data_IF_305809115088
#
_entry.id   IF_305809115088
#
_cell.length_a   1.000
_cell.length_b   1.000
_cell.length_c   1.000
_cell.angle_alpha   90.00
_cell.angle_beta   90.00
_cell.angle_gamma   90.00
#
_symmetry.space_group_name_H-M   'P 1'
#
loop_
_entity.id
_entity.type
_entity.pdbx_description
1 polymer ?
#
# COMPACT_ATOMS: atom_id res chain seq x y z
N UNK A 1 -11.30 28.30 -0.21
CA UNK A 1 -12.40 28.47 0.46
C UNK A 1 -12.68 27.23 1.73
N UNK A 2 -12.44 27.28 2.25
CA UNK A 2 -12.39 25.84 3.20
C UNK A 2 -13.96 25.79 3.27
N UNK A 3 -14.46 24.58 2.87
CA UNK A 3 -16.15 24.05 2.97
C UNK A 3 -16.40 24.16 4.49
N UNK A 4 -17.48 24.93 5.16
CA UNK A 4 -18.15 24.87 6.07
C UNK A 4 -18.51 23.51 6.38
N UNK A 5 -18.40 22.42 7.65
CA UNK A 5 -18.76 21.45 7.79
C UNK A 5 -19.84 21.39 8.80
N UNK A 6 -21.51 20.83 9.26
CA UNK A 6 -21.93 21.14 10.06
C UNK A 6 -21.35 21.13 11.50
N UNK A 7 -21.76 21.54 12.27
CA UNK A 7 -21.30 21.78 13.91
C UNK A 7 -22.05 21.01 14.41
N UNK A 8 -21.74 19.42 14.94
CA UNK A 8 -22.48 18.72 15.79
C UNK A 8 -22.17 19.11 17.51
N UNK A 9 -23.04 19.21 18.28
CA UNK A 9 -23.06 19.91 19.65
C UNK A 9 -21.97 18.58 20.43
N UNK A 10 -22.46 17.56 20.29
CA UNK A 10 -21.80 16.47 20.82
C UNK A 10 -20.48 15.93 20.06
N UNK A 11 -19.61 16.05 19.11
CA UNK A 11 -19.11 14.94 18.34
C UNK A 11 -17.45 16.16 18.64
N UNK A 12 -16.29 15.55 19.43
CA UNK A 12 -15.20 16.40 18.78
C UNK A 12 -15.00 15.60 16.98
N UNK A 13 -14.70 16.75 16.12
CA UNK A 13 -14.34 16.18 14.95
C UNK A 13 -13.11 15.68 15.15
N UNK A 14 -12.57 14.44 14.63
CA UNK A 14 -10.87 14.07 14.49
C UNK A 14 -10.84 14.91 13.24
N UNK A 15 -9.81 15.19 13.14
CA UNK A 15 -8.80 15.82 11.80
C UNK A 15 -7.62 14.67 11.08
N UNK A 16 -7.37 14.24 10.71
CA UNK A 16 -6.18 13.37 9.94
C UNK A 16 -5.17 14.41 9.93
N UNK A 17 -3.63 13.91 10.48
CA UNK A 17 -2.67 14.64 10.76
C UNK A 17 -2.08 16.03 9.63
N UNK A 18 -2.72 15.38 8.40
CA UNK A 18 -2.64 16.23 7.04
C UNK A 18 -3.62 15.70 6.15
N UNK A 19 -3.96 16.55 5.16
CA UNK A 19 -4.41 16.78 4.12
C UNK A 19 -4.18 15.67 3.30
N UNK A 20 -5.06 14.73 2.13
CA UNK A 20 -4.50 14.28 1.23
C UNK A 20 -3.85 14.80 0.14
N UNK A 21 -2.37 14.05 0.32
CA UNK A 21 -1.29 14.01 -0.62
C UNK A 21 -0.84 15.51 -0.43
N UNK A 22 -1.14 16.04 0.57
CA UNK A 22 -0.19 17.16 1.62
C UNK A 22 0.99 16.54 2.41
N UNK A 23 1.95 16.18 1.96
CA UNK A 23 2.81 15.31 3.25
C UNK A 23 3.19 16.26 4.13
N UNK A 24 3.92 16.59 5.19
CA UNK A 24 4.76 17.18 6.02
C UNK A 24 5.79 17.67 5.04
N UNK A 25 5.90 18.88 5.38
CA UNK A 25 7.32 19.70 4.56
C UNK A 25 8.66 19.42 4.48
N UNK A 26 8.73 18.27 5.86
CA UNK A 26 10.05 17.48 5.62
C UNK A 26 9.77 16.11 5.20
N UNK A 27 9.11 15.91 4.86
CA UNK A 27 8.90 13.79 4.42
C UNK A 27 9.36 14.26 3.13
N UNK A 28 9.76 14.50 2.19
CA UNK A 28 10.41 14.13 0.89
C UNK A 28 11.67 14.23 0.91
N UNK A 29 12.25 15.16 2.15
CA UNK A 29 13.85 14.67 2.49
C UNK A 29 14.11 13.61 3.41
N UNK A 30 12.82 12.98 4.49
CA UNK A 30 13.05 12.02 5.32
C UNK A 30 13.27 11.23 4.00
N UNK A 31 12.06 10.62 3.52
CA UNK A 31 12.09 9.45 2.34
C UNK A 31 12.96 9.25 1.56
N UNK A 32 13.83 10.72 0.93
CA UNK A 32 15.05 10.65 0.09
C UNK A 32 16.11 10.23 0.68
N UNK A 33 16.02 10.37 2.43
CA UNK A 33 17.46 10.04 3.00
C UNK A 33 17.16 8.63 3.19
N UNK A 34 16.56 7.46 3.70
CA UNK A 34 15.83 6.49 3.84
C UNK A 34 15.98 5.46 2.71
N UNK A 35 15.97 6.01 1.43
CA UNK A 35 15.84 5.62 -0.03
C UNK A 35 17.52 5.43 -0.29
N UNK A 36 18.36 6.26 -0.35
CA UNK A 36 19.92 6.68 -0.47
C UNK A 36 20.54 5.74 0.89
N UNK A 37 20.24 5.91 2.09
CA UNK A 37 20.16 4.59 2.98
C UNK A 37 20.03 3.22 2.55
N UNK A 38 19.44 3.53 1.98
CA UNK A 38 19.06 1.51 1.55
C UNK A 38 19.79 0.91 0.32
N UNK A 39 19.91 2.27 -0.42
CA UNK A 39 20.41 2.02 -1.69
C UNK A 39 21.98 1.55 -0.89
N UNK A 40 22.84 2.53 -0.21
CA UNK A 40 23.77 2.31 0.06
C UNK A 40 24.36 0.98 0.81
N UNK A 41 23.46 0.88 2.08
CA UNK A 41 23.62 -0.27 2.81
C UNK A 41 23.12 -1.52 1.94
N UNK A 42 22.33 -1.79 1.12
CA UNK A 42 22.02 -3.06 0.32
C UNK A 42 22.94 -3.68 -1.15
N UNK A 43 23.13 -2.20 -1.30
CA UNK A 43 23.96 -2.59 -3.15
C UNK A 43 23.07 -2.79 -3.60
N UNK A 44 21.60 -2.58 -3.89
CA UNK A 44 20.61 -3.33 -5.12
C UNK A 44 19.11 -2.55 -4.89
N UNK A 45 18.98 -1.91 -5.65
CA UNK A 45 17.68 -0.96 -5.89
C UNK A 45 16.16 -2.00 -5.10
N UNK A 46 16.43 -2.62 -4.05
CA UNK A 46 15.40 -3.67 -3.39
C UNK A 46 15.03 -2.89 -2.12
N UNK A 47 13.79 -2.37 -2.08
CA UNK A 47 12.41 -2.11 -1.28
C UNK A 47 11.20 -2.71 -1.07
N UNK A 48 11.00 -3.36 -0.34
CA UNK A 48 10.21 -4.20 0.08
C UNK A 48 9.19 -3.81 0.70
N UNK A 49 7.84 -4.19 0.66
CA UNK A 49 6.47 -3.74 1.44
C UNK A 49 6.63 -3.71 2.94
N UNK A 50 7.17 -4.37 3.66
CA UNK A 50 7.33 -4.06 5.27
C UNK A 50 8.70 -2.73 5.24
N UNK A 51 9.37 -2.85 4.38
CA UNK A 51 10.35 -1.61 4.55
C UNK A 51 9.70 -0.03 3.99
N UNK A 52 8.78 -0.36 2.96
CA UNK A 52 8.43 1.11 2.96
C UNK A 52 7.07 1.08 4.00
N UNK A 53 6.10 0.33 4.87
CA UNK A 53 6.02 0.46 5.98
C UNK A 53 6.22 1.56 6.79
N UNK A 54 7.74 0.70 7.20
CA UNK A 54 8.75 1.15 8.26
C UNK A 54 9.12 2.67 7.71
N UNK A 55 9.55 3.03 6.89
CA UNK A 55 10.08 3.86 6.67
C UNK A 55 8.80 5.32 5.88
N UNK A 56 7.96 4.66 5.92
CA UNK A 56 6.81 5.79 5.60
C UNK A 56 6.52 6.20 7.24
N UNK A 57 5.75 5.23 8.11
CA UNK A 57 5.69 5.40 9.92
C UNK A 57 6.69 6.60 10.11
N UNK A 58 7.91 6.10 9.90
CA UNK A 58 9.09 7.04 10.59
C UNK A 58 9.26 8.03 10.39
N UNK A 59 8.94 8.37 8.37
CA UNK A 59 8.86 10.24 7.92
C UNK A 59 7.79 10.81 8.34
N UNK A 60 6.73 10.16 8.71
CA UNK A 60 5.40 11.05 9.67
C UNK A 60 5.31 11.16 10.74
N UNK A 61 6.45 10.36 11.94
CA UNK A 61 6.13 10.19 13.38
C UNK A 61 5.23 9.52 13.49
N UNK A 62 4.67 8.75 13.16
CA UNK A 62 3.66 7.41 13.02
C UNK A 62 4.21 6.09 13.79
N UNK A 63 3.51 5.51 14.46
CA UNK A 63 3.78 3.83 14.94
C UNK A 63 3.47 2.92 13.31
N UNK A 64 4.81 2.34 13.12
CA UNK A 64 4.46 1.11 12.38
C UNK A 64 4.30 -0.43 13.21
N UNK A 65 3.30 -0.60 13.00
CA UNK A 65 2.78 -1.87 13.72
C UNK A 65 1.72 -2.84 12.40
N UNK A 66 2.79 -3.96 12.25
CA UNK A 66 2.49 -4.73 10.50
C UNK A 66 1.25 -5.31 11.50
N UNK A 67 0.13 -5.55 10.55
CA UNK A 67 -1.52 -6.08 10.86
C UNK A 67 -1.59 -6.84 9.71
N UNK A 68 -2.56 -8.38 10.20
CA UNK A 68 -2.97 -9.35 9.62
C UNK A 68 -3.53 -8.75 8.49
N UNK A 69 -4.42 -7.65 8.42
CA UNK A 69 -5.20 -7.14 7.29
C UNK A 69 -4.70 -6.38 6.34
N UNK A 70 -3.49 -5.80 6.42
CA UNK A 70 -2.85 -4.57 5.87
C UNK A 70 -3.31 -3.09 5.28
N UNK A 71 -4.18 -2.96 6.02
CA UNK A 71 -4.94 -1.90 6.37
C UNK A 71 -4.66 -0.93 7.40
N UNK A 72 -3.79 -1.18 8.31
CA UNK A 72 -3.31 -0.73 9.67
C UNK A 72 -2.09 -0.66 10.48
N UNK A 73 -1.22 -1.47 9.21
CA UNK A 73 0.27 -0.97 9.68
C UNK A 73 0.72 -0.04 9.70
N UNK A 74 0.21 0.80 10.14
CA UNK A 74 0.83 2.72 9.98
C UNK A 74 -0.18 3.18 11.10
N UNK A 75 0.20 3.42 12.22
CA UNK A 75 -1.04 4.70 13.00
C UNK A 75 0.05 5.49 13.17
N UNK A 76 -1.16 7.01 13.08
CA UNK A 76 -0.88 8.20 13.89
C UNK A 76 -2.22 8.94 14.33
N UNK A 77 -2.70 8.85 15.69
CA UNK A 77 -3.46 9.41 16.28
C UNK A 77 -4.44 8.68 15.70
N UNK A 78 -5.69 9.03 15.38
CA UNK A 78 -7.12 8.52 14.52
C UNK A 78 -7.28 8.07 13.36
N UNK A 79 -5.60 8.46 12.85
CA UNK A 79 -5.53 7.81 11.62
C UNK A 79 -4.85 6.31 11.29
N UNK A 80 -5.48 5.58 10.04
CA UNK A 80 -4.30 4.28 10.18
C UNK A 80 -3.81 4.28 8.70
N UNK A 81 -2.81 3.79 8.00
CA UNK A 81 -2.31 3.40 6.74
C UNK A 81 -2.46 2.04 6.23
N UNK A 82 -3.13 1.92 5.19
CA UNK A 82 -2.05 0.51 4.23
C UNK A 82 -1.21 1.41 3.50
N UNK A 83 0.15 0.12 3.05
CA UNK A 83 1.16 1.00 2.61
C UNK A 83 1.27 -0.18 1.22
N UNK A 84 1.42 0.14 0.07
CA UNK A 84 1.70 -0.20 -1.05
C UNK A 84 2.48 0.05 -2.27
N UNK A 85 3.61 -0.31 -2.67
CA UNK A 85 4.67 -0.35 -3.11
C UNK A 85 3.91 -0.79 -5.00
N UNK A 86 4.80 -0.19 -5.49
CA UNK A 86 4.32 -0.59 -7.11
C UNK A 86 5.50 -0.18 -7.72
N UNK A 87 6.36 -1.03 -9.07
CA UNK A 87 7.03 -0.89 -9.87
C UNK A 87 7.02 0.09 -10.91
N UNK A 88 7.53 0.09 -11.57
CA UNK A 88 7.04 1.51 -12.82
C UNK A 88 8.45 1.52 -13.33
N UNK A 89 8.35 1.69 -14.93
CA UNK A 89 9.35 1.75 -15.80
C UNK A 89 9.40 3.60 -15.42
N UNK A 90 8.15 4.23 -15.90
CA UNK A 90 8.36 5.95 -15.79
C UNK A 90 7.45 5.97 -14.52
N UNK A 91 7.62 6.21 -13.24
CA UNK A 91 7.00 6.62 -11.87
C UNK A 91 6.60 8.22 -12.31
N UNK A 92 7.35 9.07 -13.25
CA UNK A 92 6.69 10.65 -13.25
C UNK A 92 5.57 10.53 -13.76
N UNK A 93 5.14 9.81 -15.05
CA UNK A 93 4.56 10.16 -15.67
C UNK A 93 3.14 8.84 -15.67
N UNK A 94 3.35 8.12 -14.77
CA UNK A 94 2.80 6.78 -14.52
C UNK A 94 1.51 7.45 -14.52
N UNK A 95 0.28 7.27 -14.79
CA UNK A 95 -1.37 7.86 -14.56
C UNK A 95 -2.32 6.88 -13.98
N UNK A 96 -2.06 5.51 -13.72
CA UNK A 96 -2.34 4.10 -12.91
C UNK A 96 -1.72 3.71 -11.99
N UNK A 97 -2.47 2.79 -10.82
CA UNK A 97 -1.80 1.87 -10.59
C UNK A 97 -3.03 0.41 -10.73
N UNK A 98 -2.07 -0.69 -10.38
CA UNK A 98 -3.07 -1.87 -9.63
C UNK A 98 -2.59 -2.41 -8.31
N UNK A 99 -2.75 -2.15 -7.40
CA UNK A 99 -2.71 -2.30 -5.93
C UNK A 99 -3.35 -3.50 -5.77
N UNK A 100 -2.40 -4.89 -4.56
CA UNK A 100 -3.37 -5.56 -4.54
C UNK A 100 -3.57 -5.18 -3.06
N UNK A 101 -5.21 -5.51 -3.36
CA UNK A 101 -6.16 -5.40 -1.86
C UNK A 101 -6.21 -6.59 -1.17
N UNK A 102 -5.31 -7.72 -0.88
CA UNK A 102 -5.61 -8.71 -0.24
C UNK A 102 -6.26 -9.76 -0.65
N UNK A 103 -6.24 -11.11 0.38
CA UNK A 103 -6.72 -12.13 -0.42
C UNK A 103 -8.22 -12.55 0.13
N UNK A 104 -9.09 -12.22 -1.37
CA UNK A 104 -10.62 -12.12 -1.17
C UNK A 104 -10.96 -13.60 -1.27
N UNK A 105 -10.72 -14.25 -0.37
CA UNK A 105 -11.32 -16.14 -0.50
C UNK A 105 -12.69 -16.20 -0.03
N UNK A 106 -13.30 -16.33 -1.50
CA UNK A 106 -14.87 -16.39 -1.46
C UNK A 106 -14.89 -17.84 -0.61
N UNK A 107 -14.36 -18.85 -0.79
CA UNK A 107 -14.12 -20.52 -0.61
C UNK A 107 -14.01 -20.36 1.27
N UNK A 108 -13.44 -19.49 1.42
CA UNK A 108 -13.12 -18.97 3.02
C UNK A 108 -14.03 -18.25 3.83
N UNK A 109 -14.52 -17.58 3.04
CA UNK A 109 -15.42 -16.67 3.97
C UNK A 109 -16.49 -17.04 3.73
N UNK A 110 -17.37 -17.13 2.75
CA UNK A 110 -18.89 -18.10 2.39
C UNK A 110 -18.83 -19.67 2.39
N UNK A 111 -17.83 -20.27 2.36
CA UNK A 111 -17.64 -21.53 2.41
C UNK A 111 -18.38 -22.32 0.80
N UNK A 112 -18.40 -21.36 -0.48
CA UNK A 112 -19.22 -21.70 -1.63
C UNK A 112 -17.58 -21.86 -2.48
N UNK A 113 -17.80 -22.53 -3.57
CA UNK A 113 -16.94 -23.00 -4.68
C UNK A 113 -17.34 -22.33 -5.92
N UNK A 114 -16.37 -21.40 -6.21
CA UNK A 114 -16.45 -20.67 -7.40
C UNK A 114 -16.31 -21.53 -9.03
N UNK A 115 -17.11 -21.64 -10.05
CA UNK A 115 -16.95 -22.06 -11.17
C UNK A 115 -17.17 -20.69 -12.38
N UNK A 116 -16.54 -20.76 -13.11
CA UNK A 116 -16.87 -19.34 -14.29
C UNK A 116 -18.10 -19.58 -15.22
N UNK A 117 -18.86 -20.27 -14.66
CA UNK A 117 -20.13 -20.95 -15.45
C UNK A 117 -21.41 -20.00 -14.30
N UNK A 118 -21.21 -19.37 -13.03
CA UNK A 118 -21.77 -18.58 -12.82
C UNK A 118 -21.94 -17.37 -12.95
N UNK A 119 -23.38 -16.56 -12.84
CA UNK A 119 -23.25 -15.29 -13.13
C UNK A 119 -22.52 -14.63 -12.55
N UNK A 120 -21.41 -13.68 -12.76
CA UNK A 120 -20.37 -13.14 -12.88
C UNK A 120 -20.49 -11.89 -11.66
N UNK A 121 -21.77 -11.71 -11.12
CA UNK A 121 -21.75 -10.51 -10.43
C UNK A 121 -21.95 -10.84 -9.42
N UNK A 122 -22.79 -12.10 -8.48
CA UNK A 122 -22.95 -12.67 -7.57
C UNK A 122 -21.77 -12.90 -6.80
N UNK A 123 -19.99 -13.98 -7.53
CA UNK A 123 -18.99 -13.73 -6.95
C UNK A 123 -18.76 -12.73 -6.80
N UNK A 124 -18.73 -11.33 -7.38
CA UNK A 124 -17.91 -10.04 -7.62
C UNK A 124 -18.38 -9.23 -6.29
N UNK A 125 -19.87 -9.62 -6.08
CA UNK A 125 -20.35 -9.12 -4.78
C UNK A 125 -19.76 -9.17 -3.27
N UNK A 126 -19.57 -10.67 -3.56
CA UNK A 126 -18.83 -11.29 -2.32
C UNK A 126 -17.19 -11.23 -2.35
N UNK A 127 -16.78 -10.64 -3.43
CA UNK A 127 -15.17 -10.61 -3.01
C UNK A 127 -15.05 -9.12 -2.74
N UNK A 128 -16.35 -8.10 -3.11
CA UNK A 128 -16.39 -6.82 -2.56
C UNK A 128 -16.76 -6.51 -0.85
N UNK A 129 -17.86 -7.74 -0.59
CA UNK A 129 -18.04 -7.80 0.86
C UNK A 129 -17.04 -7.99 1.62
N UNK A 130 -16.27 -8.87 1.33
CA UNK A 130 -14.88 -9.19 1.80
C UNK A 130 -13.92 -8.18 2.26
N UNK A 131 -13.95 -7.22 1.07
CA UNK A 131 -13.05 -6.09 1.81
C UNK A 131 -13.53 -4.83 2.30
N UNK A 132 -15.14 -4.91 1.82
CA UNK A 132 -15.77 -3.85 2.42
C UNK A 132 -15.73 -4.47 4.18
N UNK A 133 -15.91 -5.22 4.65
CA UNK A 133 -15.94 -5.69 6.32
C UNK A 133 -13.99 -5.81 7.29
N UNK A 134 -13.01 -6.29 5.76
CA UNK A 134 -12.10 -5.31 6.25
C UNK A 134 -11.80 -4.07 6.28
N UNK A 135 -12.39 -3.23 5.49
CA UNK A 135 -12.70 -1.62 6.00
C UNK A 135 -13.65 -1.36 6.64
N UNK A 136 -14.62 -1.72 7.28
CA UNK A 136 -15.62 -1.79 8.02
C UNK A 136 -14.59 -2.07 9.69
N UNK A 137 -13.91 -2.92 9.92
CA UNK A 137 -13.30 -3.77 11.21
C UNK A 137 -11.95 -2.13 11.37
N UNK A 138 -11.44 -1.87 10.25
CA UNK A 138 -10.21 -0.61 10.70
C UNK A 138 -11.08 0.53 10.91
N UNK A 139 -12.35 0.74 10.08
CA UNK A 139 -12.91 2.39 10.63
C UNK A 139 -13.72 1.99 11.94
N UNK A 140 -13.80 1.04 13.00
CA UNK A 140 -14.41 1.30 14.30
C UNK A 140 -12.89 1.32 14.79
N UNK A 141 -11.86 1.07 14.31
CA UNK A 141 -10.44 1.59 15.45
C UNK A 141 -10.42 3.12 15.28
N UNK A 142 -10.38 3.32 13.91
CA UNK A 142 -9.57 4.82 13.41
C UNK A 142 -10.55 5.59 12.42
N UNK A 143 -10.80 6.80 12.80
CA UNK A 143 -11.32 7.68 12.03
C UNK A 143 -11.29 7.88 10.71
N UNK A 144 -10.09 7.62 10.91
CA UNK A 144 -9.89 7.65 8.92
C UNK A 144 -8.87 6.62 8.55
N UNK A 145 -9.28 6.37 7.40
CA UNK A 145 -8.54 5.07 7.07
C UNK A 145 -8.11 5.60 5.79
N UNK A 146 -6.68 5.71 5.49
CA UNK A 146 -5.93 5.78 4.05
C UNK A 146 -5.01 4.53 3.56
N UNK A 147 -4.59 4.78 2.08
CA UNK A 147 -3.56 3.88 1.44
C UNK A 147 -2.74 5.03 1.05
N UNK A 148 -1.12 4.54 1.14
CA UNK A 148 -0.43 5.12 0.88
C UNK A 148 0.78 4.74 -0.11
N UNK A 149 0.99 5.08 -1.60
CA UNK A 149 1.29 4.08 -2.44
C UNK A 149 2.55 4.41 -2.76
N UNK A 150 4.07 3.96 -3.04
CA UNK A 150 5.07 4.21 -3.38
C UNK A 150 4.99 3.41 -5.03
N UNK A 151 5.05 4.30 -6.26
CA UNK A 151 5.62 3.69 -7.26
C UNK A 151 7.25 4.46 -7.45
N UNK A 152 7.29 3.30 -7.59
CA UNK A 152 9.12 2.74 -7.80
C UNK A 152 9.81 2.69 -8.88
N UNK A 153 10.92 3.50 -9.39
CA UNK A 153 11.82 2.74 -10.77
C UNK A 153 12.24 1.27 -10.12
N UNK A 154 12.90 0.37 -11.06
CA UNK A 154 13.23 -0.38 -10.64
C UNK A 154 15.06 0.12 -10.18
N UNK A 155 15.47 1.26 -10.21
CA UNK A 155 16.57 1.60 -9.70
C UNK A 155 16.29 2.65 -8.23
N UNK A 156 15.45 2.82 -7.99
CA UNK A 156 14.64 3.77 -6.94
C UNK A 156 15.32 4.90 -7.37
N UNK A 157 15.73 5.29 -8.40
CA UNK A 157 16.44 6.74 -8.72
C UNK A 157 14.93 7.77 -9.15
N UNK A 158 13.83 7.44 -9.15
CA UNK A 158 13.05 7.85 -9.25
C UNK A 158 11.57 7.23 -8.31
N UNK A 159 11.14 8.08 -7.45
CA UNK A 159 9.66 7.67 -6.75
C UNK A 159 8.56 8.56 -6.72
N UNK A 160 7.56 8.54 -7.08
CA UNK A 160 6.18 8.93 -6.76
C UNK A 160 4.99 8.91 -5.64
N UNK A 161 4.79 9.40 -4.28
CA UNK A 161 4.51 8.91 -3.40
C UNK A 161 2.72 9.40 -3.18
N UNK A 162 1.70 9.06 -3.11
CA UNK A 162 0.42 9.54 -3.45
C UNK A 162 -0.27 8.43 -2.11
N UNK A 163 -1.44 9.24 -1.54
CA UNK A 163 -2.69 8.92 -0.88
C UNK A 163 -3.84 8.96 -1.15
N UNK A 164 -4.71 8.13 -0.76
CA UNK A 164 -6.32 8.53 -1.04
C UNK A 164 -6.98 7.54 0.56
N UNK A 165 -8.02 8.18 0.32
CA UNK A 165 -9.02 7.50 1.70
C UNK A 165 -9.27 5.82 0.83
N UNK A 166 -9.45 5.12 1.62
CA UNK A 166 -9.40 3.85 1.67
C UNK A 166 -10.99 3.31 1.94
N UNK A 167 -12.08 3.38 0.76
CA UNK A 167 -13.23 3.37 1.37
C UNK A 167 -13.92 2.10 1.19
N UNK A 168 -14.97 1.37 0.88
CA UNK A 168 -15.90 0.72 1.04
C UNK A 168 -16.95 0.76 -0.37
N UNK A 169 -16.96 -0.03 -0.84
CA UNK A 169 -17.54 -0.10 -2.34
C UNK A 169 -18.31 -0.47 -2.61
N UNK A 170 -19.61 0.47 -2.54
CA UNK A 170 -21.20 -0.46 -2.91
C UNK A 170 -21.46 -1.32 -4.33
N UNK A 171 -21.65 -2.66 -3.75
CA UNK A 171 -21.69 -3.39 -5.00
C UNK A 171 -22.69 -2.93 -6.01
N UNK A 172 -24.03 -2.67 -5.67
CA UNK A 172 -24.89 -2.21 -6.49
C UNK A 172 -24.13 -1.21 -8.02
N UNK A 173 -23.32 -0.24 -7.59
CA UNK A 173 -22.64 0.57 -8.48
C UNK A 173 -21.96 -0.19 -8.77
N UNK A 174 -21.42 -1.79 -9.14
CA UNK A 174 -20.20 -2.25 -10.38
C UNK A 174 -21.28 -3.38 -10.92
N UNK A 175 -20.59 -4.02 -11.89
CA UNK A 175 -20.64 -5.21 -13.07
C UNK A 175 -19.75 -5.88 -13.20
N UNK A 176 -20.08 -7.27 -13.14
CA UNK A 176 -18.63 -7.85 -13.19
C UNK A 176 -19.03 -8.50 -14.51
N UNK A 177 -17.52 -9.17 -15.07
CA UNK A 177 -17.38 -10.09 -16.02
C UNK A 177 -16.29 -11.14 -16.17
N UNK A 178 -16.64 -12.46 -16.82
CA UNK A 178 -15.45 -13.36 -16.64
C UNK A 178 -14.69 -12.98 -17.71
N UNK A 179 -13.10 -12.89 -18.19
CA UNK A 179 -12.57 -12.61 -19.10
C UNK A 179 -12.22 -13.82 -19.83
N UNK A 180 -10.93 -13.97 -20.64
CA UNK A 180 -10.45 -15.02 -21.20
C UNK A 180 -9.78 -15.26 -20.72
N UNK A 181 -9.01 -15.30 -19.31
CA UNK A 181 -8.35 -15.85 -18.60
C UNK A 181 -8.77 -16.01 -17.21
N UNK A 182 -10.35 -16.27 -16.85
CA UNK A 182 -10.59 -17.05 -16.27
C UNK A 182 -11.02 -15.86 -15.12
N UNK A 183 -10.45 -14.76 -15.00
CA UNK A 183 -10.50 -13.93 -13.53
C UNK A 183 -12.01 -12.77 -13.88
N UNK A 184 -12.21 -12.56 -12.98
CA UNK A 184 -13.45 -11.82 -12.31
C UNK A 184 -13.02 -10.30 -12.39
N UNK A 185 -13.58 -9.38 -13.37
CA UNK A 185 -13.34 -7.91 -13.70
C UNK A 185 -14.80 -7.54 -13.50
N UNK A 186 -14.23 -6.36 -12.87
CA UNK A 186 -15.38 -5.24 -12.33
C UNK A 186 -15.27 -3.87 -13.05
N UNK A 187 -16.26 -3.58 -13.00
CA UNK A 187 -16.42 -2.45 -13.49
C UNK A 187 -17.16 -1.51 -13.10
N UNK A 188 -17.33 -0.14 -12.77
CA UNK A 188 -18.17 0.79 -12.74
C UNK A 188 -18.71 1.09 -13.47
N UNK A 189 -20.67 1.08 -13.21
CA UNK A 189 -21.81 1.15 -13.84
C UNK A 189 -21.71 2.51 -14.36
N UNK A 190 -21.62 3.37 -14.03
CA UNK A 190 -21.86 4.98 -14.62
C UNK A 190 -20.76 5.22 -15.10
N UNK A 191 -19.29 5.14 -15.27
CA UNK A 191 -18.56 5.33 -16.28
C UNK A 191 -17.99 4.03 -17.33
N UNK A 192 -18.52 3.02 -16.88
CA UNK A 192 -17.69 1.94 -17.74
C UNK A 192 -15.88 1.34 -17.39
N UNK A 193 -15.71 2.23 -16.41
CA UNK A 193 -14.04 2.11 -16.10
C UNK A 193 -14.32 1.16 -15.43
N UNK A 194 -13.13 0.10 -15.86
CA UNK A 194 -12.25 -1.21 -15.18
C UNK A 194 -11.69 -0.76 -13.93
N UNK A 195 -12.30 -1.18 -13.04
CA UNK A 195 -11.88 -0.88 -11.53
C UNK A 195 -11.20 -1.79 -10.67
N UNK A 196 -11.25 -3.44 -11.17
CA UNK A 196 -11.81 -4.25 -9.87
C UNK A 196 -11.23 -5.69 -10.78
N UNK A 197 -9.83 -6.78 -10.49
CA UNK A 197 -10.11 -7.62 -10.52
C UNK A 197 -9.52 -8.37 -9.75
N UNK A 198 -10.49 -9.77 -9.57
CA UNK A 198 -9.77 -10.71 -8.50
C UNK A 198 -10.08 -12.08 -9.59
N UNK A 199 -8.58 -12.49 -8.68
CA UNK A 199 -8.35 -13.70 -9.49
C UNK A 199 -8.41 -14.94 -8.88
N UNK A 200 -9.15 -15.69 -9.24
CA UNK A 200 -9.65 -17.42 -8.54
C UNK A 200 -8.75 -18.13 -7.80
N UNK A 201 -7.52 -18.10 -8.80
CA UNK A 201 -5.94 -18.94 -8.02
C UNK A 201 -5.79 -17.91 -7.07
N UNK A 202 -5.52 -18.28 -5.96
CA UNK A 202 -5.22 -17.70 -4.58
C UNK A 202 -6.04 -16.45 -4.32
N UNK A 203 -7.09 -16.39 -4.63
CA UNK A 203 -7.94 -15.11 -4.39
C UNK A 203 -7.44 -13.78 -4.26
N UNK A 204 -6.52 -13.81 -5.12
CA UNK A 204 -6.38 -12.18 -5.12
C UNK A 204 -6.56 -11.25 -5.55
N UNK A 205 -7.28 -10.09 -4.63
CA UNK A 205 -8.24 -8.84 -5.16
C UNK A 205 -6.96 -7.83 -5.61
N UNK A 206 -7.53 -7.29 -6.43
CA UNK A 206 -7.01 -5.91 -7.21
C UNK A 206 -7.53 -5.07 -7.25
N UNK A 207 -7.44 -3.66 -7.09
CA UNK A 207 -8.45 -2.47 -7.12
C UNK A 207 -7.12 -1.36 -8.10
N UNK A 208 -7.46 -0.87 -9.31
CA UNK A 208 -7.27 0.05 -10.05
C UNK A 208 -7.26 1.87 -9.84
N UNK A 209 -6.58 2.36 -9.24
CA UNK A 209 -5.95 3.52 -8.49
C UNK A 209 -5.66 4.58 -10.03
N UNK A 210 -6.22 5.47 -9.72
CA UNK A 210 -5.05 6.91 -10.49
C UNK A 210 -5.26 7.30 -9.85
N UNK A 211 -3.20 7.57 -10.46
CA UNK A 211 -2.33 8.34 -9.43
C UNK A 211 -2.71 9.92 -9.55
N UNK A 212 -2.96 10.91 -8.49
CA UNK A 212 -3.39 12.15 -9.00
C UNK A 212 -2.53 13.15 -9.19
N UNK A 213 -2.94 13.92 -9.87
CA UNK A 213 -1.62 15.29 -10.33
C UNK A 213 -0.84 16.03 -9.53
N UNK A 214 -1.74 15.84 -8.21
CA UNK A 214 -0.46 16.48 -6.90
C UNK A 214 -0.23 15.58 -6.16
N UNK A 215 0.45 14.29 -6.42
CA UNK A 215 1.56 12.85 -6.39
C UNK A 215 2.57 14.34 -5.71
N UNK A 216 3.40 13.56 -4.90
CA UNK A 216 4.78 13.89 -5.03
C UNK A 216 5.64 13.06 -5.66
N UNK A 217 6.42 13.23 -6.54
CA UNK A 217 7.76 13.29 -6.94
C UNK A 217 9.19 13.46 -6.45
N UNK A 218 9.77 12.93 -5.95
CA UNK A 218 11.39 12.84 -5.87
C UNK A 218 12.10 12.11 -6.97
N UNK A 219 13.47 12.97 -7.48
CA UNK A 219 14.20 12.00 -8.06
C UNK A 219 15.57 11.91 -7.02
N UNK A 220 15.85 10.94 -6.92
CA UNK A 220 17.40 10.43 -5.89
C UNK A 220 18.00 10.06 -6.58
N UNK A 221 19.51 11.12 -6.88
CA UNK A 221 20.99 10.58 -7.33
C UNK A 221 21.00 9.14 -6.82
N UNK A 222 21.58 8.35 -6.85
CA UNK A 222 22.22 6.78 -6.45
C UNK A 222 23.11 7.11 -5.51
N UNK A 223 23.60 6.82 -4.53
CA UNK A 223 24.81 7.33 -3.90
C UNK A 223 25.60 6.35 -4.07
N UNK A 224 27.50 6.37 -4.00
CA UNK A 224 28.16 5.06 -3.77
C UNK A 224 27.75 3.96 -2.69
N UNK A 225 28.02 2.65 -3.14
CA UNK A 225 28.12 1.86 -2.19
C UNK A 225 28.52 1.90 -1.38
N UNK A 226 28.44 1.43 0.46
CA UNK A 226 29.69 1.24 1.62
C UNK A 226 30.37 -0.15 0.76
N UNK A 227 31.04 0.26 0.83
CA UNK A 227 32.22 -0.44 1.03
C UNK A 227 32.34 -1.90 2.05
N UNK A 228 32.44 -3.13 1.88
CA UNK A 228 31.96 -4.08 2.75
C UNK A 228 33.38 -3.95 4.42
N UNK A 229 34.35 -4.14 3.57
CA UNK A 229 35.21 -4.12 5.09
C UNK A 229 35.46 -2.77 5.68
N UNK A 230 35.00 -1.85 5.20
CA UNK A 230 34.96 -0.03 6.00
C UNK A 230 34.13 -0.59 6.80
N UNK A 231 32.42 -1.41 6.02
CA UNK A 231 31.63 -1.44 7.21
C UNK A 231 31.96 -2.15 8.70
N UNK A 232 32.59 -3.39 8.12
CA UNK A 232 32.95 -4.19 9.04
C UNK A 232 34.06 -3.83 9.93
N UNK A 233 34.54 -3.23 9.77
CA UNK A 233 35.66 -1.79 10.21
C UNK A 233 35.06 -0.86 11.41
N UNK A 234 34.06 -0.26 10.54
CA UNK A 234 33.38 0.73 11.37
C UNK A 234 32.79 0.15 12.84
N UNK A 235 32.36 -0.84 12.40
CA UNK A 235 31.28 -1.79 13.42
C UNK A 235 32.31 -2.72 14.76
N UNK A 236 33.53 -2.66 14.42
CA UNK A 236 34.65 -3.52 15.17
C UNK A 236 34.67 -4.62 15.01
N UNK A 237 34.27 -4.94 13.88
CA UNK A 237 33.73 -6.77 13.72
C UNK A 237 35.03 -7.40 14.23
N UNK A 238 34.72 -8.46 15.50
CA UNK A 238 35.67 -9.64 15.83
C UNK A 238 34.66 -10.89 15.32
N UNK A 239 35.55 -11.72 15.69
CA UNK A 239 35.01 -13.09 15.67
C UNK A 239 34.34 -14.00 16.18
N UNK A 240 34.00 -12.85 17.38
CA UNK A 240 33.23 -13.13 18.80
C UNK A 240 31.85 -13.05 18.51
N UNK A 241 31.79 -12.28 17.64
CA UNK A 241 30.01 -11.92 16.97
C UNK A 241 29.94 -13.52 16.46
N UNK A 242 30.40 -14.15 16.09
CA UNK A 242 30.21 -15.63 15.65
C UNK A 242 30.58 -16.40 16.24
N UNK A 243 29.39 -17.54 17.01
CA UNK A 243 29.16 -18.63 17.71
C UNK A 243 29.13 -20.08 16.63
N UNK A 244 30.07 -20.58 16.66
CA UNK A 244 30.26 -21.85 15.73
C UNK A 244 29.28 -23.15 16.63
N UNK A 245 28.07 -23.34 16.47
CA UNK A 245 27.53 -24.05 17.33
C UNK A 245 27.69 -26.01 16.40
N UNK A 246 27.75 -26.01 15.40
CA UNK A 246 27.76 -27.10 14.73
C UNK A 246 29.37 -27.04 13.44
N UNK A 247 29.89 -27.57 13.53
CA UNK A 247 31.30 -27.63 12.27
C UNK A 247 31.36 -28.70 11.38
N UNK A 248 30.59 -28.86 10.35
CA UNK A 248 30.35 -30.41 9.60
C UNK A 248 32.02 -30.13 8.69
N UNK A 249 33.14 -29.61 9.05
CA UNK A 249 34.17 -29.84 8.40
C UNK A 249 34.43 -31.05 8.15
#
# INVERSE_FOLDING_TARGET
MSKKSPKLRTVNKSIPPYPLNRFPSDFPFSLGKEIVYLLATKGKANLEGSEWEEIFATCIGAEWKPSNVGLDDIVLGNTAWGAKTVKATNPETQQKVRLISGRNSIVYSFGETIDTSVDPNLPGEQVLEIWNERVSAIREKYKHLRTVVLVKSNDLSVVNVFEFDTIRYDPELYYWEWNKNHNLVGFEKSSKEHLFTWQPHGSQFTILEKIPSDCLIIRIQPPPTLDKETVLDSLNFTNDWITILNNNG
#
